data_IF_417083609290
#
_entry.id   IF_417083609290
#
_cell.length_a   1.000
_cell.length_b   1.000
_cell.length_c   1.000
_cell.angle_alpha   90.00
_cell.angle_beta   90.00
_cell.angle_gamma   90.00
#
_symmetry.space_group_name_H-M   'P 1'
#
loop_
_entity.id
_entity.type
_entity.pdbx_description
1 polymer ?
#
# COMPACT_ATOMS: atom_id res chain seq x y z
N UNK A 1 82.05 -7.34 35.10
CA UNK A 1 81.46 -6.19 33.74
C UNK A 1 80.47 -6.65 33.41
N UNK A 2 79.26 -5.82 32.48
CA UNK A 2 78.51 -5.41 31.20
C UNK A 2 78.74 -6.68 30.53
N UNK A 3 78.33 -6.85 29.52
CA UNK A 3 76.78 -6.60 29.20
C UNK A 3 75.65 -7.90 29.23
N UNK A 4 74.48 -7.88 28.84
CA UNK A 4 73.76 -7.26 27.69
C UNK A 4 72.11 -7.50 28.44
N UNK A 5 71.58 -6.86 26.93
CA UNK A 5 70.08 -7.17 26.98
C UNK A 5 69.82 -8.55 25.89
N UNK A 6 68.79 -8.96 25.83
CA UNK A 6 67.67 -9.34 24.59
C UNK A 6 65.57 -9.23 25.12
N UNK A 7 65.06 -8.78 24.71
CA UNK A 7 63.47 -8.43 24.82
C UNK A 7 62.75 -9.44 24.61
N UNK A 8 61.41 -8.89 24.75
CA UNK A 8 60.18 -9.42 23.96
C UNK A 8 59.41 -10.24 24.78
N UNK A 9 58.03 -9.82 25.57
CA UNK A 9 56.87 -9.50 25.20
C UNK A 9 56.05 -10.86 25.65
N UNK A 10 54.44 -10.65 26.10
CA UNK A 10 53.96 -9.70 26.42
C UNK A 10 52.68 -10.16 26.95
N UNK A 11 52.42 -9.65 28.47
CA UNK A 11 50.87 -9.32 28.60
C UNK A 11 49.77 -10.03 28.45
N UNK A 12 49.51 -10.63 29.30
CA UNK A 12 48.14 -11.40 29.82
C UNK A 12 47.07 -11.46 29.29
N UNK A 13 46.33 -12.35 29.73
CA UNK A 13 44.69 -12.00 28.70
C UNK A 13 43.50 -11.67 29.90
N UNK A 14 42.82 -11.22 29.66
CA UNK A 14 41.51 -10.59 30.01
C UNK A 14 40.73 -9.64 29.12
N UNK A 15 39.88 -9.88 28.32
CA UNK A 15 38.15 -9.63 28.93
C UNK A 15 36.86 -10.58 27.91
N UNK A 16 35.65 -11.10 29.30
CA UNK A 16 35.09 -11.42 28.00
C UNK A 16 33.86 -10.50 27.95
N UNK A 17 33.53 -10.44 26.36
CA UNK A 17 32.40 -9.46 26.03
C UNK A 17 31.62 -10.48 24.53
N UNK A 18 30.74 -11.39 24.79
CA UNK A 18 29.80 -11.54 24.08
C UNK A 18 29.23 -10.80 23.65
N UNK A 19 28.87 -10.46 22.32
CA UNK A 19 27.91 -10.06 21.73
C UNK A 19 27.93 -9.87 20.11
N UNK A 20 27.54 -10.81 19.57
CA UNK A 20 26.34 -10.64 17.95
C UNK A 20 26.95 -9.60 17.42
N UNK A 21 27.91 -9.91 16.53
CA UNK A 21 27.77 -9.60 14.99
C UNK A 21 26.57 -9.95 14.38
N UNK A 22 25.94 -8.70 14.58
CA UNK A 22 24.23 -8.59 13.59
C UNK A 22 24.67 -9.09 12.39
N UNK A 23 24.01 -9.85 11.58
CA UNK A 23 23.88 -10.11 10.26
C UNK A 23 23.29 -8.85 9.72
N UNK A 24 23.73 -8.26 8.87
CA UNK A 24 23.38 -7.32 8.01
C UNK A 24 21.85 -7.92 7.08
N UNK A 25 20.91 -8.02 7.60
CA UNK A 25 20.21 -8.56 6.60
C UNK A 25 19.60 -7.36 5.50
N UNK A 26 20.24 -7.38 4.30
CA UNK A 26 19.89 -7.04 3.21
C UNK A 26 18.50 -7.18 3.05
N UNK A 27 17.50 -5.90 3.18
CA UNK A 27 15.97 -5.82 2.52
C UNK A 27 16.29 -6.82 1.66
N UNK A 28 15.37 -8.50 1.35
CA UNK A 28 14.95 -8.69 0.24
C UNK A 28 14.30 -7.28 -0.84
N UNK A 29 14.68 -7.70 -1.83
CA UNK A 29 14.02 -6.72 -3.05
C UNK A 29 12.50 -6.89 -2.42
N UNK A 30 11.77 -5.51 -1.91
CA UNK A 30 10.65 -5.99 -2.16
C UNK A 30 9.62 -5.97 -3.59
N UNK A 31 9.17 -6.89 -3.54
CA UNK A 31 8.49 -7.39 -4.70
C UNK A 31 7.70 -6.55 -5.35
N UNK A 32 7.43 -6.35 -6.37
CA UNK A 32 7.26 -5.37 -7.04
C UNK A 32 5.25 -5.46 -6.63
N UNK A 33 4.92 -4.13 -6.03
CA UNK A 33 3.46 -4.13 -6.05
C UNK A 33 2.50 -4.14 -7.02
N UNK A 34 1.29 -4.84 -7.00
CA UNK A 34 0.23 -5.05 -7.97
C UNK A 34 -0.77 -4.15 -8.40
N UNK A 35 -0.82 -3.82 -9.55
CA UNK A 35 -2.44 -2.58 -9.47
C UNK A 35 -3.25 -4.07 -10.31
N UNK A 36 -4.86 -3.98 -9.73
CA UNK A 36 -5.67 -4.73 -10.10
C UNK A 36 -6.98 -3.65 -10.32
N UNK A 37 -7.66 -3.95 -12.03
CA UNK A 37 -8.79 -3.06 -11.79
C UNK A 37 -9.65 -3.64 -12.22
N UNK A 38 -10.44 -2.80 -11.99
CA UNK A 38 -12.43 -3.30 -11.52
C UNK A 38 -13.11 -2.42 -12.68
N UNK A 39 -13.54 -2.72 -13.84
CA UNK A 39 -14.05 -1.26 -14.98
C UNK A 39 -15.07 -2.07 -14.93
N UNK A 40 -16.31 -1.15 -15.56
CA UNK A 40 -17.41 -1.23 -15.86
C UNK A 40 -18.48 -0.10 -15.64
N UNK A 41 -19.89 -0.51 -16.53
CA UNK A 41 -20.79 0.86 -16.00
C UNK A 41 -21.42 1.28 -14.54
N UNK A 42 -22.02 1.81 -14.46
CA UNK A 42 -22.87 1.38 -13.01
C UNK A 42 -23.53 0.46 -12.79
N UNK A 43 -24.00 0.18 -11.78
CA UNK A 43 -24.47 -0.70 -11.54
C UNK A 43 -23.96 -2.35 -11.79
N UNK A 44 -22.74 -2.51 -12.42
CA UNK A 44 -22.41 -4.07 -13.08
C UNK A 44 -21.16 -4.10 -11.49
N UNK A 45 -21.98 -4.27 -10.15
CA UNK A 45 -20.96 -4.69 -9.33
C UNK A 45 -19.89 -4.67 -8.82
N UNK A 46 -19.21 -3.36 -9.30
CA UNK A 46 -17.73 -3.04 -9.40
C UNK A 46 -17.02 -2.84 -7.50
N UNK A 47 -18.48 -2.43 -6.76
CA UNK A 47 -17.83 -2.26 -5.44
C UNK A 47 -18.70 -3.46 -4.76
N UNK A 48 -19.23 -4.01 -5.32
CA UNK A 48 -19.00 -5.57 -4.21
C UNK A 48 -17.98 -6.74 -4.78
N UNK A 49 -17.75 -6.42 -5.70
CA UNK A 49 -16.34 -7.10 -6.51
C UNK A 49 -15.19 -7.00 -5.84
N UNK A 50 -15.17 -5.58 -5.57
CA UNK A 50 -13.98 -4.63 -4.71
C UNK A 50 -14.31 -4.69 -3.12
N UNK A 51 -14.94 -4.81 -2.56
CA UNK A 51 -14.88 -5.24 -1.14
C UNK A 51 -14.78 -6.87 -0.42
N UNK A 52 -15.41 -7.47 -1.62
CA UNK A 52 -15.25 -9.09 -1.66
C UNK A 52 -13.90 -9.49 -1.95
N UNK A 53 -13.20 -8.53 -2.72
CA UNK A 53 -11.51 -9.04 -2.98
C UNK A 53 -10.94 -8.59 -1.15
N UNK A 54 -11.07 -7.17 -0.88
CA UNK A 54 -10.16 -6.99 0.02
C UNK A 54 -10.87 -7.45 1.48
N UNK A 55 -12.18 -8.13 1.50
CA UNK A 55 -12.38 -8.49 3.04
C UNK A 55 -11.67 -10.02 2.42
N UNK A 56 -11.44 -10.49 1.50
CA UNK A 56 -10.37 -12.29 1.12
C UNK A 56 -9.18 -11.41 1.37
N UNK A 57 -8.25 -10.93 0.90
CA UNK A 57 -6.83 -10.46 1.34
C UNK A 57 -7.32 -9.78 3.17
N UNK A 58 -7.84 -9.23 3.68
CA UNK A 58 -7.67 -9.07 5.03
C UNK A 58 -8.14 -10.93 5.89
N UNK A 59 -9.11 -12.02 5.22
CA UNK A 59 -8.70 -12.56 6.08
C UNK A 59 -7.60 -13.87 5.83
N UNK A 60 -6.66 -13.81 4.69
CA UNK A 60 -5.30 -14.06 4.79
C UNK A 60 -4.17 -13.17 5.53
N UNK A 61 -4.72 -12.09 6.47
CA UNK A 61 -3.95 -11.34 7.62
C UNK A 61 -3.81 -10.69 6.83
N UNK A 62 -4.02 -9.73 5.85
CA UNK A 62 -3.29 -8.73 5.15
C UNK A 62 -3.74 -7.51 5.72
N UNK A 63 -3.06 -6.55 5.58
CA UNK A 63 -3.42 -4.91 6.37
C UNK A 63 -4.18 -4.48 5.42
N UNK A 64 -5.22 -4.24 5.29
CA UNK A 64 -5.78 -3.71 4.14
C UNK A 64 -6.75 -2.15 4.47
N UNK A 65 -6.54 -1.12 3.78
CA UNK A 65 -7.00 0.21 3.88
C UNK A 65 -8.09 -0.04 1.97
N UNK A 66 -9.69 0.65 2.87
CA UNK A 66 -10.27 0.78 1.91
C UNK A 66 -10.60 2.41 1.29
N UNK A 67 -10.75 3.19 0.56
CA UNK A 67 -10.37 4.75 -0.13
C UNK A 67 -11.85 4.76 -0.95
N UNK A 68 -12.76 5.78 -0.20
CA UNK A 68 -13.52 6.25 -1.22
C UNK A 68 -13.42 7.40 -1.68
N UNK A 69 -14.01 8.03 -2.99
CA UNK A 69 -14.43 9.58 -3.45
C UNK A 69 -15.23 9.98 -2.85
N UNK A 70 -15.05 11.18 -1.80
CA UNK A 70 -16.44 11.93 -0.79
C UNK A 70 -16.86 12.75 -1.85
N UNK A 71 -16.47 13.17 -3.26
CA UNK A 71 -16.99 13.46 -4.58
C UNK A 71 -17.80 12.54 -5.13
N UNK A 72 -18.53 11.32 -4.93
CA UNK A 72 -19.13 10.78 -4.87
C UNK A 72 -20.10 11.12 -3.70
N UNK A 73 -21.51 11.51 -3.90
CA UNK A 73 -22.40 12.35 -3.27
C UNK A 73 -23.66 11.19 -3.22
N UNK A 74 -23.87 10.18 -4.26
CA UNK A 74 -24.75 9.13 -4.33
C UNK A 74 -25.02 8.01 -2.91
N UNK A 75 -24.18 7.61 -2.15
CA UNK A 75 -24.15 6.73 -1.18
C UNK A 75 -23.19 7.45 -0.12
N UNK A 76 -23.81 7.12 1.24
CA UNK A 76 -22.87 8.08 2.13
C UNK A 76 -21.79 7.64 2.69
N UNK A 77 -21.11 8.72 3.05
CA UNK A 77 -19.96 9.08 2.95
C UNK A 77 -19.02 8.22 4.26
N UNK A 78 -19.24 8.03 5.07
CA UNK A 78 -18.33 6.91 5.96
C UNK A 78 -18.33 5.63 5.98
N UNK A 79 -18.70 5.12 4.93
CA UNK A 79 -19.14 3.65 4.58
C UNK A 79 -19.47 3.35 3.54
N UNK A 80 -18.69 1.90 3.00
CA UNK A 80 -19.29 1.48 1.67
C UNK A 80 -20.29 0.29 2.12
N UNK A 81 -21.98 0.99 1.34
CA UNK A 81 -22.66 -0.20 1.78
C UNK A 81 -23.27 -1.00 0.58
N UNK A 82 -22.64 -2.79 0.73
CA UNK A 82 -23.24 -3.12 0.00
C UNK A 82 -24.65 -3.49 -0.65
N UNK A 83 -25.15 -3.99 -1.64
CA UNK A 83 -26.40 -4.22 -1.50
C UNK A 83 -26.95 -5.19 -1.02
N UNK A 84 -25.85 -5.84 -0.05
CA UNK A 84 -26.55 -7.10 1.12
C UNK A 84 -25.96 -6.57 1.93
N UNK A 85 -26.21 -5.55 2.40
CA UNK A 85 -26.62 -4.71 3.59
C UNK A 85 -24.95 -4.49 4.91
N UNK A 86 -23.56 -4.96 4.21
CA UNK A 86 -22.64 -5.11 4.70
C UNK A 86 -21.76 -3.53 4.90
N UNK A 87 -21.62 -3.25 5.65
CA UNK A 87 -20.92 -1.98 5.67
C UNK A 87 -19.18 -2.29 5.90
N UNK A 88 -18.14 -2.04 5.16
CA UNK A 88 -17.18 -1.84 5.63
C UNK A 88 -16.35 -0.60 6.04
N UNK A 89 -15.76 -0.58 7.06
CA UNK A 89 -15.34 1.07 7.50
C UNK A 89 -14.20 1.46 6.07
N UNK A 90 -14.07 2.65 5.81
CA UNK A 90 -13.63 3.25 4.45
C UNK A 90 -13.04 4.68 4.53
N UNK A 91 -12.25 5.32 4.27
CA UNK A 91 -11.44 6.45 4.13
C UNK A 91 -12.45 7.30 3.37
N UNK A 92 -13.29 8.34 3.46
CA UNK A 92 -13.80 9.42 2.45
C UNK A 92 -13.11 10.44 2.22
N UNK A 93 -12.41 10.67 1.18
CA UNK A 93 -11.09 11.69 0.38
C UNK A 93 -11.49 12.53 -1.05
N UNK A 94 -11.08 13.67 -0.65
CA UNK A 94 -11.37 14.19 -2.49
C UNK A 94 -9.64 13.99 -3.02
N UNK A 95 -9.32 13.86 -2.62
CA UNK A 95 -7.72 13.39 -3.92
C UNK A 95 -6.67 12.72 -2.71
N UNK A 96 -6.37 11.63 -3.44
CA UNK A 96 -5.65 10.41 -2.51
C UNK A 96 -4.05 10.83 -1.96
N UNK A 97 -3.45 11.72 -2.75
CA UNK A 97 -2.69 12.50 -1.83
C UNK A 97 -2.54 12.92 -0.38
N UNK A 98 -3.98 12.85 -0.03
CA UNK A 98 -4.06 13.03 1.36
C UNK A 98 -3.78 11.82 2.68
N UNK A 99 -3.92 10.51 1.50
CA UNK A 99 -4.24 9.72 2.39
C UNK A 99 -3.24 9.05 3.54
N UNK A 100 -1.83 9.45 2.74
CA UNK A 100 -0.85 8.52 3.89
C UNK A 100 -0.94 9.65 5.27
N UNK A 101 -0.87 11.27 4.99
CA UNK A 101 -1.18 11.58 6.27
C UNK A 101 -2.07 11.83 7.26
N UNK A 102 -3.33 11.75 6.52
CA UNK A 102 -4.56 11.43 7.30
C UNK A 102 -4.34 9.67 8.00
N UNK A 103 -3.79 8.70 7.03
CA UNK A 103 -4.33 7.40 7.62
C UNK A 103 -2.90 7.10 9.03
N UNK A 104 -1.83 8.13 8.58
CA UNK A 104 -0.76 8.01 9.49
C UNK A 104 0.71 7.37 8.97
N UNK A 105 1.52 7.81 8.41
CA UNK A 105 2.65 7.36 7.89
C UNK A 105 2.98 5.87 8.21
N UNK A 106 3.21 5.74 9.37
CA UNK A 106 3.27 4.32 10.25
C UNK A 106 2.28 3.27 10.09
N UNK A 107 1.18 3.92 10.05
CA UNK A 107 0.12 3.12 9.41
C UNK A 107 -0.12 2.47 8.49
N UNK A 108 0.53 3.49 7.50
CA UNK A 108 0.59 3.52 6.21
C UNK A 108 1.40 2.24 5.46
N UNK A 109 2.39 2.21 5.94
CA UNK A 109 3.56 1.51 5.82
C UNK A 109 3.23 0.28 5.87
N UNK A 110 2.48 -0.36 6.95
CA UNK A 110 2.22 -1.57 7.25
C UNK A 110 0.90 -2.06 6.78
N UNK A 111 0.44 -0.97 5.87
CA UNK A 111 -0.95 -1.99 5.22
C UNK A 111 -0.04 -2.33 3.57
N UNK A 112 -0.82 -3.68 3.37
CA UNK A 112 -0.43 -4.64 2.10
C UNK A 112 -1.36 -4.54 1.08
N UNK A 113 -2.55 -4.38 1.29
CA UNK A 113 -3.15 -3.58 0.06
C UNK A 113 -4.13 -2.51 0.33
N UNK A 114 -4.67 -1.75 -0.73
CA UNK A 114 -5.37 -0.56 -0.96
C UNK A 114 -6.34 -0.80 -2.12
N UNK A 115 -7.86 -0.59 -1.15
CA UNK A 115 -8.42 -0.44 -1.81
C UNK A 115 -9.31 0.96 -2.54
N UNK A 116 -9.17 0.93 -3.95
CA UNK A 116 -9.92 2.40 -3.78
C UNK A 116 -11.34 1.92 -4.95
N UNK A 117 -12.90 3.00 -4.28
CA UNK A 117 -13.78 2.75 -5.07
C UNK A 117 -14.20 4.06 -5.55
N UNK A 118 -14.90 4.33 -6.63
CA UNK A 118 -15.12 5.04 -7.32
C UNK A 118 -13.91 5.78 -7.99
N UNK A 119 -13.20 5.35 -8.06
CA UNK A 119 -11.99 5.57 -8.74
C UNK A 119 -11.35 6.86 -9.40
N UNK A 120 -12.36 7.02 -10.56
CA UNK A 120 -13.04 7.93 -11.49
C UNK A 120 -12.72 9.25 -10.90
N UNK A 121 -13.03 9.63 -9.89
CA UNK A 121 -13.32 10.79 -8.76
C UNK A 121 -11.60 11.32 -8.71
N UNK A 122 -10.97 11.02 -8.68
CA UNK A 122 -9.47 11.07 -8.22
C UNK A 122 -8.10 11.50 -9.31
N UNK A 123 -8.08 12.34 -9.70
CA UNK A 123 -7.33 13.11 -10.85
C UNK A 123 -5.67 12.79 -10.18
N UNK A 124 -5.46 12.49 -9.01
CA UNK A 124 -4.02 11.85 -8.41
C UNK A 124 -3.78 10.43 -8.28
N UNK A 125 -4.86 9.89 -9.22
CA UNK A 125 -5.14 8.33 -8.92
C UNK A 125 -3.84 7.32 -9.95
N UNK A 126 -3.17 8.34 -10.90
CA UNK A 126 -2.01 7.29 -11.15
C UNK A 126 -0.59 7.99 -10.53
N UNK A 127 -0.42 8.86 -10.04
CA UNK A 127 0.44 9.12 -9.42
C UNK A 127 0.96 8.46 -7.99
N UNK A 128 -0.73 7.76 -7.24
CA UNK A 128 -0.68 7.59 -6.13
C UNK A 128 -1.20 5.84 -6.54
N UNK A 129 -1.08 5.70 -7.11
CA UNK A 129 -0.98 4.14 -7.33
C UNK A 129 0.38 3.69 -8.11
N UNK A 130 0.98 4.52 -9.13
CA UNK A 130 2.13 4.04 -9.49
C UNK A 130 3.42 4.24 -8.05
N UNK A 131 3.07 4.96 -7.06
CA UNK A 131 4.17 5.37 -6.13
C UNK A 131 3.96 3.86 -5.38
N UNK A 132 2.40 4.05 -4.42
CA UNK A 132 2.47 2.33 -3.91
C UNK A 132 2.70 0.94 -4.17
N UNK A 133 2.66 1.08 -5.71
CA UNK A 133 2.88 -0.26 -5.96
C UNK A 133 4.54 -0.10 -6.13
N UNK A 134 5.08 0.27 -7.00
CA UNK A 134 6.45 0.61 -7.49
C UNK A 134 7.60 0.79 -6.73
N UNK A 135 7.18 1.72 -5.52
CA UNK A 135 7.97 2.14 -4.68
C UNK A 135 7.78 1.35 -3.25
N UNK A 136 6.51 1.51 -2.53
CA UNK A 136 6.38 1.20 -1.39
C UNK A 136 5.95 -0.71 -1.45
N UNK A 137 5.18 -0.93 -2.29
CA UNK A 137 5.48 -2.75 -2.90
C UNK A 137 4.22 -3.36 -2.27
N UNK A 138 2.83 -2.13 -2.53
CA UNK A 138 1.19 -2.43 -2.08
C UNK A 138 1.01 -3.09 -3.25
N UNK A 139 -0.19 -3.87 -2.75
CA UNK A 139 -0.94 -4.24 -3.40
C UNK A 139 -1.99 -3.43 -3.68
N UNK A 140 -2.64 -2.29 -4.82
CA UNK A 140 -3.88 -1.73 -5.43
C UNK A 140 -4.91 -2.60 -5.76
N UNK A 141 -6.01 -1.98 -5.84
CA UNK A 141 -7.63 -2.62 -6.10
C UNK A 141 -8.04 -1.44 -6.35
N UNK A 142 -8.02 -1.03 -7.54
CA UNK A 142 -9.24 0.04 -7.95
C UNK A 142 -9.92 -0.52 -8.93
N UNK A 143 -11.20 0.61 -8.28
CA UNK A 143 -12.76 0.18 -8.93
C UNK A 143 -13.58 1.21 -9.51
N UNK A 144 -13.93 1.68 -10.48
CA UNK A 144 -14.51 2.59 -11.06
C UNK A 144 -14.81 2.48 -13.16
N UNK A 145 -14.91 3.46 -12.92
CA UNK A 145 -16.04 3.89 -14.43
C UNK A 145 -15.08 3.55 -15.76
N UNK A 146 -15.39 2.99 -17.04
CA UNK A 146 -14.47 2.82 -18.00
C UNK A 146 -14.51 3.85 -18.58
N UNK A 147 -15.67 4.22 -18.93
CA UNK A 147 -15.77 6.05 -19.29
C UNK A 147 -17.29 6.73 -18.88
N UNK A 148 -17.06 8.14 -18.92
CA UNK A 148 -18.45 8.62 -19.12
C UNK A 148 -19.50 8.72 -19.87
N UNK A 149 -20.71 9.07 -19.62
CA UNK A 149 -21.97 9.22 -20.57
C UNK A 149 -21.79 9.32 -21.65
N UNK A 150 -20.55 10.35 -21.99
CA UNK A 150 -20.52 10.84 -23.46
C UNK A 150 -19.75 9.77 -23.97
N UNK A 151 -18.86 8.21 -23.55
CA UNK A 151 -17.86 7.97 -23.55
C UNK A 151 -16.27 8.24 -24.22
N UNK A 152 -15.97 9.78 -23.13
CA UNK A 152 -14.79 10.29 -22.85
C UNK A 152 -14.55 8.72 -21.59
N UNK A 153 -13.04 8.06 -22.10
CA UNK A 153 -12.52 7.00 -21.58
C UNK A 153 -12.02 7.95 -20.14
N UNK A 154 -12.30 7.50 -19.06
CA UNK A 154 -11.48 7.95 -17.78
C UNK A 154 -10.19 7.58 -17.39
N UNK A 155 -9.39 8.33 -16.15
CA UNK A 155 -8.30 8.05 -15.79
C UNK A 155 -7.48 6.86 -15.87
N UNK A 156 -8.36 5.88 -15.77
CA UNK A 156 -8.12 4.21 -15.23
C UNK A 156 -7.40 4.39 -16.42
N UNK A 157 -7.64 4.54 -17.80
CA UNK A 157 -6.98 4.12 -19.16
C UNK A 157 -5.32 4.27 -18.99
N UNK A 158 -5.05 5.39 -18.07
CA UNK A 158 -3.52 5.96 -17.80
C UNK A 158 -2.87 4.70 -17.29
N UNK A 159 -3.57 3.98 -16.30
CA UNK A 159 -3.22 3.01 -15.61
C UNK A 159 -2.82 1.68 -16.12
N UNK A 160 -3.95 1.35 -16.87
CA UNK A 160 -4.06 -0.09 -17.77
C UNK A 160 -2.96 0.03 -18.97
N UNK A 161 -2.60 1.07 -19.44
CA UNK A 161 -1.52 1.60 -20.31
C UNK A 161 -0.08 1.65 -20.24
N UNK A 162 0.75 1.58 -18.69
CA UNK A 162 1.66 1.64 -18.17
C UNK A 162 2.40 0.24 -17.61
N UNK A 163 1.24 -0.80 -17.41
CA UNK A 163 1.92 -2.09 -16.89
C UNK A 163 1.88 -2.72 -17.71
#
# INVERSE_FOLDING_TARGET
>A
MKPTMSSLSSSIPANPNEATRSLQTAASPRESGEIHVIVGPMFAGKTTTLLRRIKSESSHGRNVALIKSNKDTRYGLDSIVTHDGEKLPCWPLADLSSFTQRFGPEAYDKLDVIGIDEAQFFEDLYDFCSKAADHDGKTIIVAGLDGDYLRYYFCLSSCISNV
#
